data_IF_790743771826
#
_entry.id   IF_790743771826
#
_cell.length_a   1.000
_cell.length_b   1.000
_cell.length_c   1.000
_cell.angle_alpha   90.00
_cell.angle_beta   90.00
_cell.angle_gamma   90.00
#
_symmetry.space_group_name_H-M   'P 1'
#
loop_
_entity.id
_entity.type
_entity.pdbx_description
1 polymer ?
#
# COMPACT_ATOMS: atom_id res chain seq x y z
N UNK A 1 -11.01 18.52 -1.73
CA UNK A 1 -10.86 19.11 -0.84
C UNK A 1 -9.36 19.68 -0.72
N UNK A 2 -8.42 20.51 0.20
CA UNK A 2 -7.50 20.78 0.16
C UNK A 2 -6.36 20.04 0.14
N UNK A 3 -5.17 20.13 -0.13
CA UNK A 3 -3.91 19.14 0.46
C UNK A 3 -3.80 19.03 2.08
N UNK A 4 -3.72 20.43 3.01
CA UNK A 4 -3.62 20.64 4.06
C UNK A 4 -5.07 19.21 4.80
N UNK A 5 -6.52 19.22 4.47
CA UNK A 5 -7.01 18.64 4.62
C UNK A 5 -6.78 17.42 4.92
N UNK A 6 -6.51 16.96 3.37
CA UNK A 6 -5.72 15.47 3.10
C UNK A 6 -4.78 15.19 3.92
N UNK A 7 -3.87 15.82 4.16
CA UNK A 7 -2.62 15.85 5.28
C UNK A 7 -3.59 15.52 6.70
N UNK A 8 -3.66 16.62 7.17
CA UNK A 8 -4.36 16.30 8.48
C UNK A 8 -5.43 14.93 8.67
N UNK A 9 -6.11 14.39 8.03
CA UNK A 9 -6.76 13.48 7.59
C UNK A 9 -5.98 12.10 7.74
N UNK A 10 -5.37 12.21 6.71
CA UNK A 10 -4.26 10.97 6.61
C UNK A 10 -3.64 11.18 7.88
N UNK A 11 -2.95 11.99 9.10
CA UNK A 11 -1.85 11.97 10.24
C UNK A 11 -3.11 11.54 10.81
N UNK A 12 -4.37 11.96 11.31
CA UNK A 12 -4.82 11.11 12.02
C UNK A 12 -5.68 10.07 12.04
N UNK A 13 -5.95 9.43 10.47
CA UNK A 13 -5.82 7.74 10.60
C UNK A 13 -4.53 7.46 10.69
N UNK A 14 -3.68 7.63 10.68
CA UNK A 14 -2.34 7.00 10.32
C UNK A 14 -1.84 7.03 12.40
N UNK A 15 -2.80 7.77 12.96
CA UNK A 15 -2.40 7.60 14.45
C UNK A 15 -3.37 6.11 15.02
N UNK A 16 -4.41 6.24 14.75
CA UNK A 16 -5.74 4.93 14.89
C UNK A 16 -5.09 3.91 14.93
N UNK A 17 -4.34 3.51 13.36
CA UNK A 17 -2.91 2.03 13.37
C UNK A 17 -1.76 1.87 14.25
N UNK A 18 -1.84 2.70 15.09
CA UNK A 18 -0.70 2.24 16.02
C UNK A 18 -1.10 1.47 16.82
N UNK A 19 -0.44 0.16 17.24
CA UNK A 19 -0.24 -0.71 18.58
C UNK A 19 -0.79 0.13 19.60
N UNK A 20 -2.45 -0.17 20.41
CA UNK A 20 -3.14 0.03 21.25
C UNK A 20 -2.50 -0.51 22.66
N UNK A 21 -3.26 0.18 23.97
CA UNK A 21 -2.35 0.40 25.11
C UNK A 21 -2.55 -1.51 25.24
N UNK A 22 -3.58 -1.65 25.65
CA UNK A 22 -3.63 -3.28 25.63
C UNK A 22 -2.46 -4.36 24.98
N UNK A 23 -2.31 -3.98 23.72
CA UNK A 23 -1.05 -4.64 23.17
C UNK A 23 0.71 -4.36 23.39
N UNK A 24 0.67 -3.00 23.64
CA UNK A 24 1.67 -2.61 24.13
C UNK A 24 2.33 -3.26 25.39
N UNK A 25 0.53 -3.55 26.64
CA UNK A 25 1.12 -4.01 27.44
C UNK A 25 1.37 -5.46 27.27
N UNK A 26 0.99 -6.31 26.58
CA UNK A 26 0.85 -7.36 26.81
C UNK A 26 2.26 -8.11 25.67
N UNK A 27 2.51 -7.24 24.58
CA UNK A 27 4.04 -7.35 24.15
C UNK A 27 5.23 -7.14 25.40
N UNK A 28 4.83 -6.13 26.22
CA UNK A 28 5.92 -5.31 27.42
C UNK A 28 5.84 -6.65 28.21
N UNK A 29 4.76 -7.33 28.40
CA UNK A 29 4.76 -8.74 29.52
C UNK A 29 5.51 -9.87 28.97
N UNK A 30 5.20 -10.08 28.07
CA UNK A 30 6.28 -11.39 27.42
C UNK A 30 7.19 -11.16 26.88
N UNK A 31 7.95 -9.81 25.89
CA UNK A 31 9.20 -9.96 26.04
C UNK A 31 9.84 -9.82 27.12
N UNK A 32 9.72 -9.35 28.08
CA UNK A 32 10.26 -9.26 29.51
C UNK A 32 10.15 -10.89 30.05
N UNK A 33 9.01 -11.54 29.90
CA UNK A 33 9.17 -13.17 30.88
C UNK A 33 10.16 -13.93 28.98
N UNK A 34 10.21 -13.58 28.26
CA UNK A 34 11.17 -14.36 27.40
C UNK A 34 12.51 -13.85 27.53
N UNK A 35 12.95 -12.74 27.81
CA UNK A 35 14.16 -12.19 28.63
C UNK A 35 14.62 -12.48 29.82
N UNK A 36 13.57 -12.55 30.68
CA UNK A 36 13.81 -13.10 31.88
C UNK A 36 14.72 -14.77 31.91
N UNK A 37 13.69 -15.84 30.86
CA UNK A 37 14.05 -16.79 30.74
C UNK A 37 15.40 -17.13 29.65
N UNK A 38 15.40 -16.48 28.96
CA UNK A 38 16.55 -16.93 28.15
C UNK A 38 18.18 -15.86 28.51
N UNK A 39 17.57 -15.31 29.70
CA UNK A 39 18.92 -14.21 30.10
C UNK A 39 18.82 -12.56 29.28
N UNK A 40 19.12 -11.72 30.56
CA UNK A 40 18.01 -10.55 30.21
C UNK A 40 18.96 -9.63 29.08
N UNK A 41 20.14 -9.98 28.83
CA UNK A 41 21.14 -9.24 28.33
C UNK A 41 21.14 -9.95 26.78
N UNK A 42 20.70 -11.05 26.60
CA UNK A 42 20.52 -11.99 25.43
C UNK A 42 19.50 -11.56 24.18
N UNK A 43 18.82 -10.98 24.46
CA UNK A 43 16.95 -11.18 23.90
C UNK A 43 17.13 -9.51 23.00
N UNK A 44 17.62 -9.41 22.39
CA UNK A 44 16.88 -8.14 21.15
C UNK A 44 15.47 -8.43 20.51
N UNK A 45 14.74 -7.10 21.02
CA UNK A 45 13.45 -6.77 19.90
C UNK A 45 13.88 -6.56 18.85
N UNK A 46 13.83 -6.81 17.57
CA UNK A 46 13.60 -6.66 16.73
C UNK A 46 12.51 -6.67 15.30
N UNK A 47 13.05 -5.77 14.03
CA UNK A 47 11.12 -6.18 13.36
C UNK A 47 10.65 -4.66 13.44
N UNK A 48 9.29 -4.59 12.92
CA UNK A 48 8.18 -3.58 12.93
C UNK A 48 7.82 -2.95 14.35
N UNK A 49 8.00 -3.20 14.91
CA UNK A 49 7.17 -3.09 16.63
C UNK A 49 8.18 -2.25 16.80
N UNK A 50 9.60 -2.52 17.19
CA UNK A 50 10.63 -0.92 17.91
C UNK A 50 11.23 -0.51 16.77
N UNK A 51 10.91 -0.10 15.10
CA UNK A 51 11.18 0.82 14.68
C UNK A 51 9.73 1.81 14.21
N UNK A 52 8.81 1.13 14.98
CA UNK A 52 7.69 1.83 15.29
C UNK A 52 6.80 2.17 13.76
N UNK A 53 6.56 1.31 12.93
CA UNK A 53 5.91 0.95 11.86
C UNK A 53 5.18 -0.44 12.29
N UNK A 54 5.44 -1.11 13.13
CA UNK A 54 3.94 -1.90 13.57
C UNK A 54 2.45 -1.21 13.27
N UNK A 55 1.63 -1.86 13.19
CA UNK A 55 -0.04 -1.67 12.83
C UNK A 55 -0.84 -2.38 13.57
N UNK A 56 -2.02 -1.87 14.23
CA UNK A 56 -2.84 -2.77 15.02
C UNK A 56 -3.71 -3.70 14.19
N UNK A 57 -4.08 -4.76 14.75
CA UNK A 57 -3.60 -5.62 15.62
C UNK A 57 -2.19 -5.78 15.24
N UNK A 58 -1.18 -6.25 16.38
CA UNK A 58 0.31 -6.71 16.46
C UNK A 58 0.32 -8.17 16.13
N UNK A 59 0.13 -8.61 15.41
CA UNK A 59 0.21 -10.13 15.00
C UNK A 59 1.51 -10.72 15.26
N UNK A 60 2.55 -9.98 14.83
CA UNK A 60 4.22 -10.57 14.92
C UNK A 60 5.39 -9.50 15.50
N UNK A 61 5.84 -10.43 16.78
CA UNK A 61 7.09 -9.63 17.51
C UNK A 61 8.09 -10.78 16.86
N UNK A 62 9.46 -9.90 16.82
CA UNK A 62 10.67 -10.41 16.06
C UNK A 62 11.29 -10.35 17.53
N UNK A 63 12.35 -10.95 17.50
CA UNK A 63 12.91 -11.42 18.76
C UNK A 63 14.52 -12.12 18.64
N UNK A 64 15.86 -11.19 18.39
CA UNK A 64 17.27 -12.18 18.55
C UNK A 64 16.90 -12.56 20.03
N UNK A 65 17.70 -13.87 19.45
CA UNK A 65 18.65 -14.24 21.21
C UNK A 65 19.68 -14.82 20.83
N UNK A 66 20.17 -14.36 21.62
CA UNK A 66 22.00 -13.83 21.36
C UNK A 66 22.35 -14.90 21.86
N UNK A 67 22.83 -15.71 21.27
CA UNK A 67 24.06 -17.45 21.60
C UNK A 67 25.44 -17.37 21.84
N UNK A 68 26.03 -16.09 21.29
CA UNK A 68 27.26 -16.27 21.67
C UNK A 68 28.36 -15.50 20.55
N UNK A 69 29.25 -15.38 20.29
CA UNK A 69 30.13 -14.64 19.03
C UNK A 69 30.02 -15.80 17.83
N UNK A 70 30.04 -15.17 16.78
CA UNK A 70 30.33 -15.84 15.79
C UNK A 70 31.74 -16.69 15.97
N UNK A 71 32.21 -17.59 15.16
CA UNK A 71 33.04 -18.55 15.51
C UNK A 71 32.76 -19.52 13.78
N UNK A 72 34.23 -19.75 13.62
CA UNK A 72 34.40 -20.27 11.82
C UNK A 72 33.57 -21.46 12.13
N UNK A 73 33.49 -22.15 13.35
CA UNK A 73 33.25 -23.86 13.49
C UNK A 73 31.75 -23.77 14.23
N UNK A 74 31.46 -22.62 13.71
CA UNK A 74 30.09 -22.76 14.86
C UNK A 74 29.17 -23.62 13.84
N UNK A 75 28.30 -24.03 14.86
CA UNK A 75 27.42 -24.80 14.38
C UNK A 75 26.23 -24.77 13.43
N UNK A 76 25.45 -25.98 12.96
CA UNK A 76 24.44 -26.52 11.82
C UNK A 76 23.43 -25.49 12.55
N UNK A 77 22.62 -24.15 11.70
CA UNK A 77 21.22 -23.47 12.47
C UNK A 77 20.55 -24.40 12.41
N UNK A 78 19.91 -25.20 12.00
CA UNK A 78 19.25 -26.69 12.26
C UNK A 78 19.39 -26.80 13.76
N UNK A 79 20.47 -27.20 13.88
CA UNK A 79 21.10 -27.23 15.96
C UNK A 79 20.69 -26.23 16.99
N UNK A 80 20.91 -25.10 16.35
CA UNK A 80 20.48 -24.05 17.02
C UNK A 80 19.36 -23.98 17.39
N UNK A 81 18.17 -24.18 16.44
CA UNK A 81 16.83 -23.95 16.70
C UNK A 81 16.28 -25.10 17.33
N UNK A 82 16.34 -26.46 17.41
CA UNK A 82 15.92 -27.56 17.89
C UNK A 82 16.23 -27.12 19.33
N UNK A 83 17.80 -26.54 19.56
CA UNK A 83 18.72 -26.57 21.08
C UNK A 83 17.30 -25.67 21.85
N UNK A 84 17.27 -24.60 21.03
CA UNK A 84 16.16 -23.49 21.37
C UNK A 84 15.34 -23.85 21.75
N UNK A 85 14.12 -24.79 20.67
CA UNK A 85 12.81 -25.30 21.01
C UNK A 85 12.70 -26.03 21.98
N UNK A 86 13.51 -26.69 22.52
CA UNK A 86 13.86 -27.99 23.44
C UNK A 86 13.90 -27.05 24.63
N UNK A 87 14.43 -25.94 24.81
CA UNK A 87 14.37 -24.88 26.07
C UNK A 87 12.92 -24.62 26.34
N UNK A 88 12.12 -24.38 25.75
CA UNK A 88 11.02 -23.94 25.61
C UNK A 88 9.87 -24.86 26.10
N UNK A 89 10.46 -25.91 26.30
CA UNK A 89 9.36 -26.80 27.03
C UNK A 89 9.21 -26.23 28.75
N UNK A 90 10.00 -26.00 28.95
CA UNK A 90 9.90 -25.05 30.70
C UNK A 90 9.98 -23.40 30.52
N UNK A 91 9.47 -23.55 29.32
CA UNK A 91 8.73 -21.73 29.82
C UNK A 91 7.90 -21.48 30.02
N UNK A 92 7.59 -20.78 31.32
CA UNK A 92 6.19 -20.06 32.07
C UNK A 92 5.67 -19.20 31.90
N UNK A 93 4.68 -19.32 30.99
CA UNK A 93 3.97 -17.77 30.15
C UNK A 93 3.49 -17.27 31.25
N UNK A 94 3.65 -15.92 31.12
CA UNK A 94 3.59 -14.54 32.31
C UNK A 94 1.75 -14.23 31.89
N UNK A 95 1.27 -14.94 31.11
CA UNK A 95 -0.13 -14.35 30.53
C UNK A 95 -1.48 -15.36 30.67
N UNK A 96 -2.44 -14.69 30.39
CA UNK A 96 -3.59 -15.14 30.68
C UNK A 96 -3.97 -16.08 29.39
N UNK A 97 -3.01 -16.03 28.57
CA UNK A 97 -3.63 -16.41 26.97
C UNK A 97 -2.76 -17.97 26.94
N UNK A 98 -3.75 -19.27 26.21
CA UNK A 98 -2.83 -20.39 26.26
C UNK A 98 -1.21 -19.98 25.31
N UNK A 99 -0.36 -21.07 25.31
CA UNK A 99 0.74 -20.74 24.92
C UNK A 99 1.54 -22.31 24.28
N UNK A 100 1.63 -21.87 22.89
CA UNK A 100 2.07 -23.12 22.08
C UNK A 100 3.21 -23.43 21.43
N UNK A 101 4.29 -23.75 21.04
CA UNK A 101 4.90 -23.53 20.08
C UNK A 101 4.42 -23.94 18.86
N UNK A 102 4.64 -22.74 17.60
CA UNK A 102 4.24 -23.09 16.69
C UNK A 102 4.97 -24.10 15.63
N UNK A 103 4.74 -24.29 14.26
CA UNK A 103 5.33 -24.83 13.42
C UNK A 103 6.90 -24.52 13.32
N UNK A 104 7.68 -25.70 12.80
CA UNK A 104 9.24 -25.24 12.13
C UNK A 104 9.39 -24.03 11.47
N UNK A 105 9.88 -23.24 11.86
CA UNK A 105 10.55 -22.35 11.09
C UNK A 105 11.85 -22.65 10.46
N UNK A 106 12.42 -22.00 9.42
CA UNK A 106 13.74 -21.90 9.36
C UNK A 106 14.72 -20.94 9.17
N UNK A 107 14.32 -20.34 10.28
CA UNK A 107 14.54 -18.93 11.20
C UNK A 107 14.97 -18.57 11.98
N UNK A 108 13.71 -19.30 12.64
CA UNK A 108 12.67 -19.00 14.08
C UNK A 108 12.21 -20.36 14.97
N UNK A 109 12.39 -19.99 16.11
CA UNK A 109 11.34 -20.62 16.44
C UNK A 109 10.13 -19.64 17.02
N UNK A 110 9.11 -19.94 17.25
CA UNK A 110 7.44 -19.66 17.14
C UNK A 110 7.17 -19.66 18.24
N UNK A 111 6.38 -19.09 19.52
CA UNK A 111 5.71 -19.04 20.25
C UNK A 111 4.26 -18.29 19.80
N UNK A 112 3.31 -18.94 19.85
CA UNK A 112 1.99 -18.49 19.40
C UNK A 112 1.17 -18.31 21.01
N UNK A 113 0.52 -17.00 21.03
CA UNK A 113 -0.29 -16.89 22.10
C UNK A 113 -1.50 -16.86 21.73
N UNK A 114 -2.63 -17.69 22.40
CA UNK A 114 -3.70 -17.76 21.72
C UNK A 114 -5.01 -17.45 23.10
N UNK A 115 -6.38 -17.03 22.53
CA UNK A 115 -7.23 -16.72 23.82
C UNK A 115 -7.87 -17.95 23.97
N UNK A 116 -9.05 -17.94 24.47
CA UNK A 116 -10.11 -19.15 25.12
C UNK A 116 -10.57 -19.62 23.72
N UNK A 117 -11.06 -19.09 22.41
CA UNK A 117 -11.40 -19.49 21.65
C UNK A 117 -10.45 -20.32 20.63
N UNK A 118 -9.18 -19.83 21.09
CA UNK A 118 -8.17 -20.33 20.17
C UNK A 118 -7.94 -19.90 18.70
N UNK A 119 -8.11 -18.67 18.46
CA UNK A 119 -7.37 -17.49 17.86
C UNK A 119 -6.23 -17.23 18.40
N UNK A 120 -5.39 -16.62 17.50
CA UNK A 120 -4.08 -16.38 17.17
C UNK A 120 -4.21 -14.92 17.71
N UNK A 121 -3.98 -14.46 19.05
CA UNK A 121 -3.32 -12.64 19.73
C UNK A 121 -2.39 -12.29 19.32
N UNK A 122 -0.95 -13.28 19.33
CA UNK A 122 0.37 -12.54 19.41
C UNK A 122 0.98 -14.21 18.53
N UNK A 123 2.01 -13.72 17.96
CA UNK A 123 3.32 -15.06 17.18
C UNK A 123 4.24 -14.30 17.92
N UNK A 124 5.27 -14.77 18.12
CA UNK A 124 6.58 -14.62 18.88
C UNK A 124 7.86 -15.46 18.41
N UNK A 125 8.41 -14.84 17.04
CA UNK A 125 9.49 -15.51 16.28
C UNK A 125 10.19 -14.94 17.23
N UNK A 126 11.13 -16.11 17.73
CA UNK A 126 12.64 -15.81 18.53
C UNK A 126 13.45 -16.84 17.50
N UNK A 127 14.43 -16.02 17.09
CA UNK A 127 15.66 -16.02 16.17
C UNK A 127 16.94 -16.26 17.06
N UNK A 128 17.40 -17.88 16.67
CA UNK A 128 19.02 -17.81 17.64
C UNK A 128 19.87 -17.23 16.98
N UNK A 129 20.57 -16.52 17.15
CA UNK A 129 22.00 -15.49 16.53
C UNK A 129 23.01 -15.53 17.20
N UNK A 130 23.83 -15.45 16.31
CA UNK A 130 26.00 -14.72 16.55
C UNK A 130 26.09 -13.75 16.27
N UNK A 131 27.04 -12.59 17.40
CA UNK A 131 27.21 -11.42 16.87
C UNK A 131 28.43 -12.18 15.91
N UNK A 132 28.66 -11.01 15.05
CA UNK A 132 28.82 -10.93 13.76
C UNK A 132 29.97 -10.10 13.35
N UNK A 133 29.55 -8.45 13.22
CA UNK A 133 30.68 -7.50 12.84
C UNK A 133 30.07 -6.59 13.39
N UNK A 134 30.32 -5.65 13.50
CA UNK A 134 29.75 -4.29 13.57
C UNK A 134 29.48 -2.82 12.69
N UNK A 135 28.11 -2.49 12.42
CA UNK A 135 27.53 -1.71 11.31
C UNK A 135 28.84 -0.10 11.28
N UNK A 136 27.92 0.91 10.55
CA UNK A 136 28.42 2.07 10.31
C UNK A 136 27.96 2.95 11.63
N UNK A 137 27.21 2.40 12.63
CA UNK A 137 26.67 3.13 13.87
C UNK A 137 27.56 2.31 14.97
N UNK A 138 28.31 1.20 14.60
CA UNK A 138 29.03 0.94 15.95
C UNK A 138 28.32 0.09 16.63
N UNK A 139 26.95 -0.63 15.78
CA UNK A 139 26.17 -1.60 16.46
C UNK A 139 26.27 -2.46 16.10
N UNK A 140 26.19 -4.23 17.16
CA UNK A 140 26.39 -5.48 16.71
C UNK A 140 25.59 -5.58 15.22
N UNK A 141 26.39 -6.60 14.62
CA UNK A 141 25.53 -7.26 13.21
C UNK A 141 25.59 -8.94 13.79
N UNK A 142 24.51 -9.37 12.98
CA UNK A 142 24.54 -10.51 13.56
C UNK A 142 24.22 -12.03 12.32
N UNK A 143 24.54 -12.75 12.93
CA UNK A 143 24.33 -14.02 11.84
C UNK A 143 23.44 -14.87 11.96
N UNK A 144 21.78 -14.87 11.70
CA UNK A 144 20.66 -15.71 11.88
C UNK A 144 20.30 -16.68 10.65
N UNK A 145 19.59 -17.60 11.04
CA UNK A 145 19.66 -19.26 10.15
C UNK A 145 18.79 -18.44 8.49
N UNK A 146 19.25 -19.05 7.80
CA UNK A 146 18.60 -18.41 6.38
C UNK A 146 17.02 -19.08 6.08
N UNK A 147 16.18 -17.57 5.81
CA UNK A 147 14.95 -18.05 6.02
C UNK A 147 14.88 -19.28 4.18
N UNK A 148 14.91 -20.10 4.59
CA UNK A 148 14.24 -20.93 3.26
C UNK A 148 13.34 -20.71 2.08
N UNK A 149 13.93 -19.99 1.06
CA UNK A 149 12.98 -19.26 0.40
C UNK A 149 11.68 -20.20 -0.34
N UNK A 150 10.23 -19.46 0.42
CA UNK A 150 9.39 -20.35 -0.39
C UNK A 150 9.00 -20.81 -1.64
N UNK A 151 8.83 -21.81 -1.65
CA UNK A 151 7.52 -22.14 -3.16
C UNK A 151 6.39 -22.54 -2.13
N UNK A 152 5.04 -21.27 -2.44
CA UNK A 152 3.67 -21.16 -2.05
C UNK A 152 3.18 -22.33 -1.63
N UNK A 153 1.84 -22.44 -0.79
CA UNK A 153 1.09 -23.09 -0.51
C UNK A 153 1.08 -24.47 0.98
N UNK A 154 0.44 -25.21 1.55
CA UNK A 154 0.12 -25.60 2.78
C UNK A 154 1.05 -26.75 2.84
N UNK A 155 2.33 -26.65 2.22
CA UNK A 155 3.46 -27.65 1.67
C UNK A 155 4.75 -27.57 2.26
N UNK A 156 4.16 -26.45 3.21
CA UNK A 156 5.08 -26.51 4.69
C UNK A 156 6.11 -27.44 5.60
N UNK A 157 4.83 -27.99 6.15
CA UNK A 157 5.27 -29.02 6.49
C UNK A 157 5.84 -30.36 5.99
N UNK A 158 5.57 -30.76 4.97
CA UNK A 158 6.08 -31.62 4.00
C UNK A 158 7.36 -31.24 3.53
N UNK A 159 8.11 -29.89 3.30
CA UNK A 159 9.50 -29.33 2.71
C UNK A 159 10.42 -29.63 3.87
N UNK A 160 9.50 -29.30 4.87
CA UNK A 160 10.88 -29.48 6.49
C UNK A 160 10.67 -31.22 6.83
N UNK A 161 10.04 -32.34 6.46
CA UNK A 161 10.08 -33.19 6.23
C UNK A 161 10.96 -33.76 5.16
N UNK A 162 10.40 -33.31 3.89
CA UNK A 162 11.52 -33.25 3.20
C UNK A 162 12.80 -32.55 3.18
N UNK A 163 13.16 -31.44 4.06
CA UNK A 163 14.64 -30.72 3.92
C UNK A 163 15.23 -31.96 5.53
N UNK A 164 14.56 -32.37 6.23
CA UNK A 164 15.12 -33.10 7.36
C UNK A 164 15.62 -34.95 6.80
N UNK A 165 14.93 -35.29 5.55
CA UNK A 165 15.28 -36.39 4.76
C UNK A 165 16.38 -35.91 3.90
N UNK A 166 16.44 -35.04 3.45
CA UNK A 166 17.45 -34.73 1.98
C UNK A 166 18.76 -33.88 2.00
N UNK A 167 18.87 -33.72 3.55
CA UNK A 167 20.27 -32.67 4.05
C UNK A 167 20.64 -31.61 3.49
N UNK A 168 19.60 -30.97 2.93
CA UNK A 168 20.28 -29.58 2.22
C UNK A 168 20.48 -29.11 3.60
N UNK A 169 21.81 -28.27 3.41
CA UNK A 169 22.31 -27.65 4.67
C UNK A 169 21.95 -26.45 4.77
N UNK A 170 21.01 -26.10 5.94
CA UNK A 170 20.52 -24.49 6.27
C UNK A 170 21.94 -23.92 6.53
N UNK A 171 21.73 -22.19 6.24
CA UNK A 171 23.30 -21.60 6.31
C UNK A 171 22.97 -20.43 7.11
N UNK A 172 23.83 -19.82 7.48
CA UNK A 172 23.79 -18.59 8.12
C UNK A 172 23.70 -17.64 7.47
N UNK A 173 23.02 -16.45 7.65
CA UNK A 173 23.09 -15.53 6.44
C UNK A 173 23.19 -13.88 7.95
N UNK A 174 24.15 -12.99 7.11
CA UNK A 174 24.35 -11.74 7.82
C UNK A 174 22.87 -10.90 8.09
N UNK A 175 22.33 -10.21 9.06
CA UNK A 175 21.52 -9.70 9.47
C UNK A 175 21.89 -8.11 10.43
N UNK A 176 21.06 -7.16 10.09
CA UNK A 176 21.63 -5.95 10.86
C UNK A 176 20.27 -5.37 11.15
N UNK A 177 19.40 -5.99 11.97
CA UNK A 177 18.24 -5.52 12.24
C UNK A 177 18.69 -3.93 13.66
N UNK A 178 19.70 -4.05 13.96
CA UNK A 178 19.51 -2.85 14.35
C UNK A 178 19.79 -1.30 13.93
N UNK A 179 21.05 -1.48 13.07
CA UNK A 179 20.99 -0.57 11.77
C UNK A 179 19.76 -0.12 11.15
N UNK A 180 18.37 -1.19 10.68
CA UNK A 180 17.50 -0.82 10.17
C UNK A 180 16.26 -0.15 11.54
N UNK A 181 16.63 -0.25 13.02
CA UNK A 181 15.99 0.63 13.70
C UNK A 181 16.33 2.23 14.04
N UNK A 182 17.96 1.69 14.11
CA UNK A 182 18.63 3.61 13.74
C UNK A 182 18.42 4.38 12.59
N UNK A 183 18.41 4.21 11.09
CA UNK A 183 17.50 4.84 10.18
C UNK A 183 16.00 5.33 10.43
N UNK A 184 15.78 4.05 10.58
CA UNK A 184 14.12 4.51 10.92
C UNK A 184 13.87 5.11 11.68
N UNK A 185 14.67 5.18 13.07
CA UNK A 185 14.31 6.51 14.19
C UNK A 185 14.86 7.82 13.54
N UNK A 186 16.10 7.64 12.67
CA UNK A 186 16.78 9.23 12.31
C UNK A 186 15.67 9.41 10.97
N UNK A 187 15.09 8.72 10.12
CA UNK A 187 14.02 9.31 9.46
C UNK A 187 13.15 9.62 9.69
N UNK A 188 12.44 9.51 10.46
CA UNK A 188 11.63 9.65 12.03
C UNK A 188 11.49 11.12 12.15
N UNK A 189 12.89 11.49 12.75
CA UNK A 189 13.13 12.13 13.50
C UNK A 189 13.37 13.58 12.54
N UNK A 190 13.97 13.36 11.56
CA UNK A 190 13.87 14.58 10.36
C UNK A 190 12.77 14.50 9.52
N UNK A 191 11.59 14.29 9.71
CA UNK A 191 10.26 14.58 8.96
C UNK A 191 9.37 14.69 10.24
N UNK A 192 9.74 14.63 11.09
CA UNK A 192 9.01 15.16 12.31
C UNK A 192 7.63 14.47 12.36
N UNK A 193 8.22 12.62 11.74
CA UNK A 193 7.18 11.72 12.59
C UNK A 193 6.31 11.36 10.82
N UNK A 194 6.49 12.53 9.87
CA UNK A 194 5.76 11.60 8.43
C UNK A 194 6.00 10.45 7.99
N UNK A 195 7.02 10.16 8.27
CA UNK A 195 7.95 8.69 7.96
C UNK A 195 7.10 7.59 8.55
N UNK A 196 6.93 7.66 9.80
CA UNK A 196 5.82 6.53 10.36
C UNK A 196 4.62 6.60 10.07
N UNK A 197 4.17 7.47 10.25
CA UNK A 197 2.76 8.16 9.53
C UNK A 197 2.14 7.38 8.08
N UNK A 198 3.19 7.07 6.98
CA UNK A 198 3.17 7.32 6.06
C UNK A 198 3.16 5.58 5.81
N UNK A 199 4.51 4.82 6.44
CA UNK A 199 4.69 3.54 6.37
C UNK A 199 3.32 2.72 6.69
N UNK A 200 2.75 3.17 7.72
CA UNK A 200 1.66 2.86 8.73
C UNK A 200 0.70 2.43 7.86
N UNK A 201 0.17 3.66 6.91
CA UNK A 201 -1.10 3.77 5.93
C UNK A 201 -0.99 2.96 4.93
N UNK A 202 0.33 2.60 4.20
CA UNK A 202 -0.05 1.51 3.10
C UNK A 202 0.33 0.70 3.91
N UNK A 203 0.97 -0.04 4.63
CA UNK A 203 0.66 -1.28 5.54
C UNK A 203 -0.37 -1.65 6.10
N UNK A 204 -1.83 -0.69 5.48
CA UNK A 204 -2.88 -0.52 5.82
C UNK A 204 -3.49 -1.10 4.96
N UNK A 205 -3.58 -0.40 3.86
CA UNK A 205 -3.95 -0.69 2.44
C UNK A 205 -3.13 -2.05 2.03
N UNK A 206 -1.81 -2.17 1.89
CA UNK A 206 -1.37 -3.85 1.68
C UNK A 206 -1.92 -4.92 2.73
N UNK A 207 -2.14 -4.73 3.69
CA UNK A 207 -2.80 -6.20 4.60
C UNK A 207 -4.24 -6.07 3.96
N UNK A 208 -5.19 -4.86 3.84
CA UNK A 208 -6.16 -5.01 2.87
C UNK A 208 -6.63 -6.54 2.08
N UNK A 209 -5.14 -5.97 1.20
CA UNK A 209 -4.84 -6.28 -0.35
C UNK A 209 -5.03 -7.92 0.10
N UNK A 210 -4.02 -8.37 1.00
CA UNK A 210 -4.00 -9.77 1.61
C UNK A 210 -5.04 -10.36 2.04
N UNK A 211 -5.78 -9.80 2.79
CA UNK A 211 -7.48 -10.09 2.99
C UNK A 211 -8.39 -10.43 2.06
N UNK A 212 -7.93 -9.78 0.85
CA UNK A 212 -9.03 -9.75 0.05
C UNK A 212 -7.97 -10.92 -1.07
N UNK A 213 -7.03 -11.35 -1.23
CA UNK A 213 -6.65 -12.17 -2.40
C UNK A 213 -4.91 -12.31 -1.34
N UNK A 214 -5.19 -13.73 -0.61
CA UNK A 214 -3.93 -13.95 -0.07
C UNK A 214 -2.70 -14.30 -0.89
N UNK A 215 -2.54 -14.64 -2.78
CA UNK A 215 -1.76 -14.45 -3.13
C UNK A 215 -1.26 -12.99 -3.74
N UNK A 216 -1.78 -12.20 -2.98
CA UNK A 216 -0.96 -10.62 -3.74
C UNK A 216 -0.19 -9.97 -2.56
N UNK A 217 0.95 -11.16 -1.94
CA UNK A 217 1.71 -10.67 -0.68
C UNK A 217 2.89 -9.76 -1.14
N UNK A 218 2.96 -8.42 -0.47
CA UNK A 218 3.51 -7.71 -0.91
C UNK A 218 4.03 -7.74 0.72
N UNK A 219 5.79 -7.66 0.55
CA UNK A 219 6.38 -7.32 2.27
C UNK A 219 6.24 -6.31 3.01
N UNK A 220 5.79 -6.02 4.01
CA UNK A 220 5.57 -4.91 4.72
C UNK A 220 7.31 -3.86 4.98
N UNK A 221 7.80 -5.26 4.97
CA UNK A 221 9.71 -4.74 5.13
C UNK A 221 9.98 -3.93 4.35
N UNK A 222 9.83 -4.53 2.67
CA UNK A 222 9.92 -3.74 2.04
C UNK A 222 9.73 -2.20 1.22
N UNK A 223 8.05 -2.56 1.45
CA UNK A 223 7.14 -1.17 1.52
C UNK A 223 7.81 -0.10 2.71
N UNK A 224 8.52 -0.45 3.23
CA UNK A 224 8.81 0.45 4.25
C UNK A 224 10.04 1.06 3.94
N UNK A 225 10.51 0.28 3.33
CA UNK A 225 12.09 1.20 3.03
C UNK A 225 12.16 1.81 1.37
N UNK A 226 11.02 1.18 0.78
CA UNK A 226 10.57 2.49 -0.28
C UNK A 226 10.54 3.90 0.33
N UNK A 227 9.59 3.71 1.44
CA UNK A 227 9.10 4.78 2.04
C UNK A 227 10.45 5.74 2.64
N UNK A 228 10.86 5.00 3.61
CA UNK A 228 12.37 5.14 3.98
C UNK A 228 13.20 5.75 2.66
N UNK A 229 13.44 5.49 1.57
CA UNK A 229 13.85 6.21 0.53
C UNK A 229 13.15 7.18 -0.13
N UNK A 230 12.03 7.49 0.37
CA UNK A 230 11.62 8.34 -0.12
C UNK A 230 11.25 10.30 0.85
N UNK A 231 11.68 9.45 2.01
CA UNK A 231 11.95 10.52 3.06
C UNK A 231 13.52 11.13 3.58
N UNK A 232 14.09 9.85 3.15
CA UNK A 232 15.40 10.07 2.89
C UNK A 232 15.85 11.31 1.63
N UNK A 233 15.31 11.08 0.33
CA UNK A 233 15.57 11.94 -0.23
C UNK A 233 14.97 13.09 -0.70
N UNK A 234 14.26 12.84 0.38
CA UNK A 234 12.78 14.73 0.42
C UNK A 234 12.64 14.69 1.85
N UNK A 235 12.81 15.48 2.77
CA UNK A 235 12.80 15.10 4.57
C UNK A 235 11.58 16.46 4.85
N UNK A 236 11.49 17.07 3.29
CA UNK A 236 10.19 18.03 3.41
C UNK A 236 9.03 17.58 3.07
N UNK A 237 9.24 16.06 2.39
CA UNK A 237 8.05 15.69 2.40
C UNK A 237 6.74 15.81 3.03
N UNK A 238 5.29 15.68 2.61
CA UNK A 238 4.25 15.57 3.44
C UNK A 238 3.61 14.31 3.05
N UNK A 239 3.15 13.67 4.37
CA UNK A 239 2.54 12.49 4.17
C UNK A 239 1.34 12.18 2.90
N UNK A 240 0.17 13.34 1.99
CA UNK A 240 -0.07 12.94 1.24
C UNK A 240 0.40 12.37 0.03
N UNK A 241 1.26 13.63 -0.12
CA UNK A 241 2.79 13.35 -1.35
C UNK A 241 3.74 12.07 -1.84
N UNK A 242 3.83 11.68 -0.06
CA UNK A 242 4.56 10.16 0.08
C UNK A 242 3.25 8.96 -0.11
N UNK A 243 2.44 9.40 0.15
CA UNK A 243 1.29 8.27 -0.36
C UNK A 243 0.98 8.31 -2.03
N UNK A 244 0.67 9.11 -2.34
CA UNK A 244 0.54 9.46 -3.89
C UNK A 244 1.61 9.15 -4.33
N UNK A 245 2.82 9.40 -3.87
CA UNK A 245 4.05 8.69 -4.77
C UNK A 245 4.10 7.54 -4.93
N UNK A 246 3.83 6.80 -3.69
CA UNK A 246 3.56 5.25 -3.33
C UNK A 246 3.11 4.07 -4.35
N UNK A 247 1.84 5.07 -4.41
CA UNK A 247 0.56 4.53 -5.37
C UNK A 247 1.17 4.70 -6.98
N UNK A 248 1.64 5.99 -7.24
CA UNK A 248 1.59 6.27 -8.32
C UNK A 248 2.54 5.32 -9.32
N UNK A 249 4.02 4.49 -7.99
CA UNK A 249 5.51 4.32 -8.60
C UNK A 249 4.69 2.70 -8.77
N UNK A 250 3.89 2.39 -7.73
CA UNK A 250 4.02 0.98 -7.43
C UNK A 250 3.67 0.01 -8.22
N UNK A 251 3.43 0.10 -9.56
CA UNK A 251 3.47 -0.53 -10.93
C UNK A 251 4.84 -0.23 -11.21
N UNK A 252 5.56 0.10 -11.36
CA UNK A 252 6.81 0.41 -11.78
C UNK A 252 7.89 -0.60 -10.68
N UNK A 253 7.53 -0.29 -9.26
CA UNK A 253 8.22 -1.19 -8.06
C UNK A 253 8.05 -2.84 -8.27
N UNK A 254 6.49 -3.41 -8.84
CA UNK A 254 6.58 -4.80 -8.72
C UNK A 254 6.96 -5.30 -10.13
N UNK A 255 6.88 -4.33 -10.89
CA UNK A 255 7.56 -4.83 -12.40
C UNK A 255 9.28 -4.91 -12.29
N UNK A 256 10.16 -4.37 -11.72
CA UNK A 256 11.20 -4.01 -11.83
C UNK A 256 11.92 -4.76 -9.86
N UNK A 257 12.15 -6.09 -9.98
CA UNK A 257 12.65 -6.44 -8.27
C UNK A 257 14.20 -6.15 -8.65
N UNK A 258 14.82 -5.99 -7.27
CA UNK A 258 16.23 -5.86 -7.11
C UNK A 258 16.82 -4.53 -7.14
N UNK A 259 15.77 -3.79 -6.81
CA UNK A 259 16.38 -2.04 -6.51
C UNK A 259 16.76 -1.31 -5.27
N UNK A 260 16.47 -2.40 -4.14
CA UNK A 260 16.84 -1.71 -2.99
C UNK A 260 17.60 -2.64 -2.11
N UNK A 261 19.00 -2.53 -1.70
CA UNK A 261 19.67 -3.76 -1.57
C UNK A 261 19.87 -3.64 -0.25
N UNK A 262 19.96 -4.65 0.47
CA UNK A 262 19.74 -5.17 2.05
C UNK A 262 21.15 -4.74 2.69
N UNK A 263 21.38 -3.72 3.42
CA UNK A 263 22.04 -2.88 4.30
C UNK A 263 23.39 -4.18 5.24
N UNK A 264 23.31 -5.46 4.83
CA UNK A 264 23.51 -6.74 5.76
C UNK A 264 24.67 -7.37 4.59
N UNK A 265 23.69 -6.87 4.04
CA UNK A 265 24.69 -8.17 2.41
C UNK A 265 24.57 -6.80 1.12
N UNK A 266 25.29 -6.24 0.77
CA UNK A 266 25.12 -5.64 -0.35
C UNK A 266 24.99 -6.31 -1.59
N UNK A 267 24.69 -7.95 -1.71
CA UNK A 267 24.67 -8.34 -2.80
C UNK A 267 23.58 -9.26 -2.64
N UNK A 268 22.62 -9.15 -1.74
CA UNK A 268 21.28 -9.63 -1.55
C UNK A 268 20.18 -7.84 -1.90
N UNK A 269 19.26 -8.73 -2.21
CA UNK A 269 17.85 -7.18 -2.60
C UNK A 269 17.12 -7.62 -1.67
N UNK A 270 16.52 -6.52 -1.09
CA UNK A 270 15.11 -6.76 -0.34
C UNK A 270 13.92 -7.28 -1.05
N UNK A 271 13.41 -6.69 -2.23
CA UNK A 271 12.86 -6.93 -2.97
C UNK A 271 13.28 -8.12 -4.14
N UNK A 272 13.89 -8.76 -3.77
CA UNK A 272 14.18 -10.00 -4.81
C UNK A 272 13.01 -10.85 -4.71
N UNK A 273 12.45 -10.95 -3.82
CA UNK A 273 10.80 -11.91 -3.37
C UNK A 273 9.96 -11.58 -5.33
N UNK A 274 9.97 -10.21 -5.58
CA UNK A 274 8.76 -9.60 -6.72
C UNK A 274 9.26 -10.15 -7.61
N UNK A 275 10.34 -11.19 -7.99
CA UNK A 275 10.65 -12.15 -9.27
C UNK A 275 9.76 -13.30 -9.14
N UNK A 276 9.02 -13.57 -8.37
CA UNK A 276 8.19 -14.59 -8.27
C UNK A 276 6.71 -14.03 -8.36
N UNK A 277 6.16 -13.23 -8.49
CA UNK A 277 5.07 -12.45 -8.68
C UNK A 277 4.73 -12.89 -10.42
N UNK A 278 3.46 -13.39 -10.47
CA UNK A 278 3.02 -13.94 -11.74
C UNK A 278 2.79 -12.63 -12.67
N UNK A 279 2.32 -12.41 -13.76
CA UNK A 279 2.01 -11.27 -14.62
C UNK A 279 0.47 -11.26 -14.16
N UNK A 280 -0.44 -12.04 -13.59
CA UNK A 280 -1.60 -12.19 -13.19
C UNK A 280 -1.61 -11.08 -11.55
N UNK A 281 -0.96 -12.01 -10.79
CA UNK A 281 -0.49 -10.82 -9.39
C UNK A 281 -0.31 -9.55 -9.81
N UNK A 282 0.52 -9.56 -10.70
CA UNK A 282 1.18 -8.07 -11.03
C UNK A 282 -0.05 -7.00 -11.88
N UNK A 283 -0.94 -7.67 -12.54
CA UNK A 283 -2.11 -7.12 -12.93
C UNK A 283 -3.10 -7.00 -12.08
N UNK A 284 -3.50 -7.62 -11.04
CA UNK A 284 -4.53 -7.38 -9.98
C UNK A 284 -3.92 -6.62 -8.92
N UNK A 285 -2.54 -6.32 -8.85
CA UNK A 285 -2.02 -5.20 -7.79
C UNK A 285 -2.38 -3.98 -8.52
N UNK A 286 -1.94 -3.73 -9.53
CA UNK A 286 -2.12 -2.68 -10.70
C UNK A 286 -3.69 -2.26 -10.62
N UNK A 287 -4.77 -3.21 -10.67
CA UNK A 287 -6.24 -3.29 -10.51
C UNK A 287 -6.48 -2.32 -9.33
N UNK A 288 -5.75 -2.84 -8.06
CA UNK A 288 -6.40 -2.50 -6.74
C UNK A 288 -5.39 -1.18 -6.14
N UNK A 289 -4.23 -1.03 -6.92
CA UNK A 289 -3.76 0.55 -7.53
C UNK A 289 -4.70 0.95 -7.81
N UNK A 290 -4.92 1.20 -8.87
CA UNK A 290 -6.15 1.99 -9.44
C UNK A 290 -7.20 2.31 -8.76
N UNK A 291 -7.95 1.23 -8.01
CA UNK A 291 -8.76 1.48 -7.10
C UNK A 291 -8.68 2.38 -6.46
N UNK A 292 -8.11 2.12 -5.73
CA UNK A 292 -7.23 3.47 -4.60
C UNK A 292 -7.36 4.79 -4.88
N UNK A 293 -6.73 5.17 -5.86
CA UNK A 293 -6.04 6.22 -6.80
C UNK A 293 -7.21 6.67 -7.14
N UNK A 294 -8.33 6.37 -7.86
CA UNK A 294 -9.69 6.35 -8.17
C UNK A 294 -10.82 6.89 -7.28
N UNK A 295 -10.35 6.01 -6.20
CA UNK A 295 -10.99 6.96 -4.48
C UNK A 295 -10.37 8.04 -4.24
N UNK A 296 -9.67 8.14 -4.11
CA UNK A 296 -8.22 9.17 -3.78
C UNK A 296 -8.79 10.55 -4.35
N UNK A 297 -8.93 10.37 -6.10
CA UNK A 297 -9.28 11.62 -7.03
C UNK A 297 -10.99 12.01 -6.54
N UNK A 298 -11.85 11.23 -6.41
CA UNK A 298 -13.20 11.39 -5.83
C UNK A 298 -13.21 12.19 -4.14
N UNK A 299 -12.26 11.84 -3.53
CA UNK A 299 -12.25 12.12 -2.30
C UNK A 299 -12.46 13.45 -1.60
N UNK A 300 -13.77 13.58 -0.75
CA UNK A 300 -14.37 14.97 -0.29
C UNK A 300 -14.36 15.11 1.05
N UNK A 301 -14.49 16.32 1.77
CA UNK A 301 -14.46 16.51 2.93
C UNK A 301 -15.13 15.75 3.52
N UNK A 302 -16.61 15.13 3.30
CA UNK A 302 -17.05 14.19 4.19
C UNK A 302 -17.08 12.96 4.05
N UNK A 303 -15.71 12.12 3.32
CA UNK A 303 -15.71 10.79 2.94
C UNK A 303 -15.01 10.51 4.48
N UNK A 304 -14.79 9.02 5.11
CA UNK A 304 -14.20 8.82 5.64
C UNK A 304 -12.78 8.14 5.34
N UNK A 305 -11.72 8.27 5.85
CA UNK A 305 -10.21 7.95 5.32
C UNK A 305 -10.09 6.14 5.26
N UNK A 306 -11.10 5.45 6.17
CA UNK A 306 -11.52 3.93 5.85
C UNK A 306 -11.57 3.63 3.97
N UNK A 307 -12.50 3.92 3.88
CA UNK A 307 -13.10 4.40 2.64
C UNK A 307 -12.28 4.39 1.10
N UNK A 308 -10.83 4.80 1.48
CA UNK A 308 -10.09 4.61 0.80
C UNK A 308 -9.53 2.94 0.48
N UNK A 309 -9.23 2.48 1.63
CA UNK A 309 -8.64 1.45 1.85
C UNK A 309 -9.19 0.30 1.69
N UNK A 310 -10.82 -0.02 1.47
CA UNK A 310 -11.41 -0.57 1.00
C UNK A 310 -10.86 -1.17 -0.18
N UNK A 311 -10.72 -3.00 -0.61
CA UNK A 311 -10.00 -2.88 -1.84
C UNK A 311 -11.02 -2.85 -3.10
N UNK A 312 -10.56 -2.04 -4.36
CA UNK A 312 -10.96 -2.09 -5.28
C UNK A 312 -10.54 -2.60 -6.03
N UNK A 313 -10.45 -3.70 -6.78
CA UNK A 313 -10.18 -4.55 -8.36
C UNK A 313 -10.49 -3.19 -9.46
N UNK A 314 -10.35 -2.51 -9.68
CA UNK A 314 -10.24 -1.59 -10.36
C UNK A 314 -10.37 -1.69 -12.31
N UNK A 315 -11.32 -2.36 -12.80
CA UNK A 315 -10.92 -2.78 -14.63
C UNK A 315 -11.56 -1.57 -15.38
N UNK A 316 -9.98 -0.95 -16.15
CA UNK A 316 -9.74 -0.39 -17.11
C UNK A 316 -10.75 -0.12 -18.42
N UNK A 317 -11.81 0.23 -18.82
CA UNK A 317 -11.66 0.47 -20.36
C UNK A 317 -10.38 0.38 -21.23
N UNK A 318 -10.32 0.07 -22.53
CA UNK A 318 -8.71 0.31 -23.21
C UNK A 318 -8.43 2.02 -23.50
N UNK A 319 -9.28 3.11 -23.62
CA UNK A 319 -8.86 4.29 -23.75
C UNK A 319 -9.39 4.69 -22.46
N UNK A 320 -9.58 4.07 -21.31
CA UNK A 320 -9.80 5.62 -19.86
C UNK A 320 -8.57 5.90 -19.59
N UNK A 321 -8.46 7.22 -19.01
CA UNK A 321 -7.34 7.13 -18.42
C UNK A 321 -7.96 8.32 -16.98
N UNK A 322 -7.13 8.60 -16.20
CA UNK A 322 -7.41 9.13 -15.25
C UNK A 322 -6.24 10.57 -15.13
N UNK A 323 -6.49 11.15 -14.00
CA UNK A 323 -5.61 12.42 -13.87
C UNK A 323 -3.96 12.08 -12.70
N UNK A 324 -3.95 11.35 -12.15
CA UNK A 324 -2.96 10.63 -11.86
C UNK A 324 -2.12 9.53 -12.30
N UNK A 325 -2.74 9.06 -14.20
CA UNK A 325 -2.04 8.83 -15.13
C UNK A 325 -0.83 9.88 -15.51
N UNK A 326 -1.43 11.36 -14.93
CA UNK A 326 -0.09 12.07 -15.69
C UNK A 326 0.42 12.88 -14.47
N UNK A 327 0.45 12.33 -13.29
CA UNK A 327 0.70 12.93 -11.57
C UNK A 327 0.05 13.69 -11.60
N UNK A 328 -1.47 14.18 -11.79
CA UNK A 328 -1.51 15.22 -11.59
C UNK A 328 -3.06 14.97 -10.36
N UNK A 329 -2.13 15.81 -8.63
CA UNK A 329 -3.11 15.64 -8.17
C UNK A 329 -4.79 16.16 -8.00
N UNK A 330 -5.56 15.66 -7.09
CA UNK A 330 -6.99 16.87 -6.74
C UNK A 330 -7.16 17.26 -5.80
N UNK A 331 -6.73 18.42 -5.74
CA UNK A 331 -7.17 19.08 -4.28
C UNK A 331 -8.54 20.37 -4.81
N UNK A 332 -9.28 19.64 -4.84
CA UNK A 332 -10.47 20.70 -4.51
C UNK A 332 -10.85 21.41 -3.80
N UNK A 333 -10.53 22.93 -4.57
CA UNK A 333 -11.38 23.98 -3.54
C UNK A 333 -12.65 24.54 -3.78
N UNK A 334 -13.42 24.00 -2.80
CA UNK A 334 -14.95 23.92 -2.65
C UNK A 334 -15.11 25.79 -3.00
N UNK A 335 -14.55 26.53 -2.64
CA UNK A 335 -14.93 28.05 -3.09
C UNK A 335 -15.05 28.60 -4.03
N UNK A 336 -13.90 27.95 -5.13
CA UNK A 336 -14.04 28.47 -6.44
C UNK A 336 -15.45 27.93 -7.30
N UNK A 337 -15.90 28.89 -8.02
CA UNK A 337 -17.09 28.62 -9.01
C UNK A 337 -16.03 28.13 -10.36
N UNK A 338 -16.61 26.89 -10.84
CA UNK A 338 -16.14 26.05 -11.94
C UNK A 338 -17.35 25.17 -12.42
N UNK A 339 -17.91 25.72 -13.49
CA UNK A 339 -19.06 25.02 -14.27
C UNK A 339 -19.06 24.84 -15.85
N UNK A 340 -18.86 23.68 -16.42
CA UNK A 340 -19.40 23.27 -17.80
C UNK A 340 -20.55 22.91 -18.34
N UNK A 341 -21.13 22.83 -19.28
CA UNK A 341 -22.50 22.19 -19.89
C UNK A 341 -22.08 22.31 -21.42
N UNK A 342 -22.56 21.36 -22.19
CA UNK A 342 -22.90 20.75 -23.55
C UNK A 342 -24.02 21.93 -23.57
N UNK A 343 -24.21 22.14 -25.49
CA UNK A 343 -24.48 22.89 -26.17
C UNK A 343 -24.42 22.11 -26.93
N UNK A 344 -26.22 21.65 -27.18
CA UNK A 344 -26.51 21.10 -27.88
C UNK A 344 -27.23 21.44 -29.64
N UNK A 345 -26.59 21.46 -30.44
CA UNK A 345 -26.72 21.85 -32.01
C UNK A 345 -28.10 21.55 -32.73
N UNK A 346 -28.56 22.51 -32.78
CA UNK A 346 -29.85 22.81 -33.42
C UNK A 346 -29.83 21.51 -34.72
N UNK A 347 -30.98 20.19 -34.77
CA UNK A 347 -31.14 19.70 -36.13
C UNK A 347 -32.36 20.05 -35.76
N UNK A 348 -33.18 19.83 -37.64
CA UNK A 348 -34.66 19.87 -38.09
C UNK A 348 -35.79 19.31 -37.32
N UNK A 349 -36.32 19.10 -36.40
CA UNK A 349 -37.23 18.68 -35.76
C UNK A 349 -37.15 18.22 -34.58
N UNK A 350 -35.93 19.07 -33.77
CA UNK A 350 -35.18 18.37 -32.62
C UNK A 350 -34.72 19.23 -31.47
N UNK A 351 -35.18 19.18 -30.40
CA UNK A 351 -34.66 19.93 -29.25
C UNK A 351 -33.47 20.85 -29.46
N UNK A 352 -32.48 22.20 -29.87
CA UNK A 352 -31.39 22.71 -29.44
C UNK A 352 -31.34 23.45 -27.47
N UNK A 353 -30.28 23.08 -27.30
CA UNK A 353 -30.27 24.26 -26.06
C UNK A 353 -28.59 23.23 -25.21
N UNK A 354 -29.13 24.13 -24.17
CA UNK A 354 -27.96 23.45 -22.93
C UNK A 354 -28.38 22.24 -22.49
N UNK A 355 -27.65 21.49 -22.34
CA UNK A 355 -28.08 20.14 -21.49
C UNK A 355 -28.85 20.30 -19.98
N UNK A 356 -27.75 21.43 -19.53
CA UNK A 356 -28.55 21.35 -18.08
C UNK A 356 -29.83 22.31 -18.09
N UNK A 357 -29.92 23.38 -19.20
CA UNK A 357 -30.56 24.70 -18.46
C UNK A 357 -32.07 23.94 -19.95
N UNK A 358 -31.95 22.97 -20.05
CA UNK A 358 -33.33 22.56 -21.50
C UNK A 358 -34.20 21.42 -21.16
N UNK A 359 -34.97 21.68 -20.11
CA UNK A 359 -36.12 20.48 -19.66
C UNK A 359 -35.84 19.24 -20.57
N UNK A 360 -36.31 19.20 -21.52
CA UNK A 360 -36.59 17.85 -23.02
C UNK A 360 -34.84 17.41 -23.06
N UNK A 361 -33.77 18.01 -22.48
CA UNK A 361 -32.50 17.40 -22.95
C UNK A 361 -32.00 16.40 -21.54
N UNK A 362 -32.50 17.12 -20.56
CA UNK A 362 -32.37 16.30 -18.97
C UNK A 362 -33.05 15.37 -19.06
N UNK A 363 -34.07 14.82 -19.85
CA UNK A 363 -35.04 13.45 -19.71
C UNK A 363 -34.28 12.65 -21.09
N UNK A 364 -33.30 13.18 -21.48
CA UNK A 364 -32.16 12.38 -22.26
C UNK A 364 -32.84 13.22 -23.43
N UNK A 365 -31.49 12.80 -24.25
CA UNK A 365 -31.15 13.17 -25.86
C UNK A 365 -31.76 11.68 -26.60
N UNK A 366 -33.20 12.22 -27.57
CA UNK A 366 -32.98 11.06 -28.60
C UNK A 366 -31.81 11.24 -30.36
N UNK A 367 -31.93 10.46 -30.16
CA UNK A 367 -31.10 10.59 -31.56
C UNK A 367 -32.28 10.35 -33.24
N UNK A 368 -31.96 11.14 -34.01
CA UNK A 368 -32.50 11.44 -35.23
C UNK A 368 -32.58 10.28 -36.23
N UNK A 369 -32.48 9.24 -36.05
CA UNK A 369 -32.53 7.63 -36.11
C UNK A 369 -31.29 7.83 -37.17
N UNK A 370 -30.93 7.67 -38.23
CA UNK A 370 -29.83 8.14 -39.40
C UNK A 370 -29.21 9.48 -38.67
N UNK A 371 -29.69 10.37 -38.40
CA UNK A 371 -29.05 11.52 -38.03
C UNK A 371 -28.03 11.34 -36.64
N UNK A 372 -27.55 11.87 -36.84
CA UNK A 372 -26.03 11.91 -35.73
C UNK A 372 -26.41 14.19 -34.96
N UNK A 373 -26.38 13.76 -34.29
CA UNK A 373 -26.87 15.20 -32.98
C UNK A 373 -25.09 15.62 -32.52
N UNK A 374 -25.15 16.90 -32.24
CA UNK A 374 -23.22 17.51 -31.89
C UNK A 374 -23.32 18.24 -30.88
N UNK A 375 -23.04 18.00 -29.65
CA UNK A 375 -22.79 18.65 -28.24
C UNK A 375 -21.46 19.42 -28.62
N UNK A 376 -21.55 20.47 -28.32
CA UNK A 376 -20.47 21.71 -27.85
C UNK A 376 -20.36 21.74 -26.29
N UNK A 377 -18.95 21.25 -25.71
CA UNK A 377 -18.87 21.11 -24.16
C UNK A 377 -18.32 22.54 -24.21
N UNK A 378 -18.49 23.13 -23.21
CA UNK A 378 -17.68 24.77 -22.90
C UNK A 378 -17.89 25.10 -21.65
N UNK A 379 -17.05 25.65 -21.04
CA UNK A 379 -17.12 26.43 -19.48
C UNK A 379 -17.54 27.37 -19.20
N UNK A 380 -18.94 27.40 -18.92
CA UNK A 380 -20.04 28.16 -18.64
C UNK A 380 -19.71 29.40 -17.49
N UNK A 381 -19.33 28.82 -16.41
CA UNK A 381 -18.78 29.59 -15.09
C UNK A 381 -17.56 29.11 -15.04
N UNK A 382 -16.78 30.20 -14.55
CA UNK A 382 -15.06 30.13 -14.22
C UNK A 382 -14.33 30.93 -13.27
N UNK A 383 -14.47 30.78 -12.18
CA UNK A 383 -13.39 31.89 -11.39
C UNK A 383 -11.89 30.93 -10.61
N UNK A 384 -12.06 30.01 -11.75
CA UNK A 384 -10.71 29.50 -11.12
C UNK A 384 -9.33 30.02 -11.48
N UNK A 385 -8.22 30.36 -10.74
CA UNK A 385 -7.01 30.72 -11.58
C UNK A 385 -6.13 29.88 -12.32
N UNK A 386 -6.77 29.01 -13.30
CA UNK A 386 -6.60 27.43 -14.06
C UNK A 386 -5.62 28.30 -15.11
N UNK A 387 -4.34 28.08 -15.41
CA UNK A 387 -3.41 28.04 -16.30
C UNK A 387 -4.15 27.19 -17.58
N UNK A 388 -4.78 25.91 -17.43
CA UNK A 388 -5.04 24.48 -18.24
C UNK A 388 -6.24 23.92 -17.85
N UNK A 389 -6.77 23.50 -18.95
CA UNK A 389 -8.15 22.62 -18.39
C UNK A 389 -7.97 21.05 -19.39
N UNK A 390 -8.23 20.05 -18.21
CA UNK A 390 -8.19 19.01 -18.92
C UNK A 390 -9.79 18.26 -18.61
N UNK A 391 -10.32 17.68 -20.21
CA UNK A 391 -11.72 17.52 -20.31
C UNK A 391 -11.39 15.91 -20.50
N UNK A 392 -12.45 15.21 -19.86
CA UNK A 392 -12.54 13.44 -19.98
C UNK A 392 -13.64 13.53 -20.75
N UNK A 393 -13.88 12.26 -22.07
CA UNK A 393 -15.34 12.14 -22.27
C UNK A 393 -15.50 10.40 -22.01
N UNK A 394 -15.92 10.41 -20.94
CA UNK A 394 -16.11 8.96 -20.82
C UNK A 394 -17.99 8.33 -20.98
N UNK A 395 -17.47 7.06 -22.07
CA UNK A 395 -18.79 7.02 -22.94
C UNK A 395 -19.28 5.96 -21.62
N UNK A 396 -20.70 5.30 -21.94
CA UNK A 396 -21.15 4.41 -21.29
C UNK A 396 -20.29 3.18 -21.76
N UNK A 397 -20.52 2.19 -20.27
CA UNK A 397 -19.40 0.93 -20.30
C UNK A 397 -20.23 -0.19 -21.31
N UNK A 398 -21.49 0.13 -21.73
CA UNK A 398 -22.03 -0.56 -22.04
C UNK A 398 -22.36 -0.65 -23.76
N UNK A 399 -21.65 0.19 -24.18
CA UNK A 399 -21.53 0.76 -25.64
C UNK A 399 -21.08 -0.11 -26.35
N UNK A 400 -20.97 0.24 -27.66
CA UNK A 400 -19.75 -0.66 -28.51
C UNK A 400 -18.67 0.07 -28.73
N UNK A 401 -18.29 1.37 -28.43
CA UNK A 401 -17.22 2.14 -27.78
C UNK A 401 -17.13 3.08 -27.03
N UNK A 402 -16.97 2.39 -25.74
CA UNK A 402 -16.47 2.91 -24.23
C UNK A 402 -15.22 3.59 -24.41
N UNK A 403 -15.14 4.73 -24.37
CA UNK A 403 -14.22 6.04 -24.07
C UNK A 403 -14.03 6.43 -22.65
N UNK A 404 -12.60 7.09 -22.29
CA UNK A 404 -12.67 7.65 -21.31
C UNK A 404 -11.20 8.88 -21.17
N UNK A 405 -10.77 8.83 -22.43
CA UNK A 405 -9.65 9.62 -22.35
C UNK A 405 -9.94 11.37 -22.05
N UNK A 406 -8.59 11.45 -21.65
CA UNK A 406 -8.35 12.89 -20.83
C UNK A 406 -7.46 13.48 -22.18
N UNK A 407 -8.29 14.87 -22.44
CA UNK A 407 -7.58 15.70 -23.73
C UNK A 407 -7.09 17.08 -23.08
N UNK A 408 -6.37 17.77 -23.50
CA UNK A 408 -5.90 19.11 -23.29
C UNK A 408 -7.06 20.00 -23.76
N UNK A 409 -7.24 20.79 -22.87
CA UNK A 409 -7.98 22.44 -22.94
C UNK A 409 -9.82 21.99 -24.30
N UNK A 410 -9.37 21.05 -25.02
CA UNK A 410 -11.01 20.35 -25.44
C UNK A 410 -11.07 19.34 -25.65
N UNK A 411 -12.27 18.49 -25.58
CA UNK A 411 -12.36 17.14 -25.71
C UNK A 411 -11.66 16.94 -27.44
N UNK A 412 -11.52 15.78 -27.39
CA UNK A 412 -11.10 15.16 -28.19
C UNK A 412 -12.02 14.86 -29.55
N UNK A 413 -13.25 14.89 -29.78
CA UNK A 413 -13.65 15.34 -30.41
C UNK A 413 -14.75 16.64 -30.44
N UNK A 414 -14.41 17.76 -31.10
CA UNK A 414 -15.22 18.97 -30.87
C UNK A 414 -15.93 19.58 -32.32
N UNK A 415 -17.56 19.49 -32.46
CA UNK A 415 -18.19 18.92 -31.68
C UNK A 415 -18.59 17.24 -31.22
N UNK A 416 -18.37 17.16 -30.27
CA UNK A 416 -19.12 15.29 -29.95
C UNK A 416 -20.12 15.00 -30.98
N UNK A 417 -19.82 13.75 -31.01
CA UNK A 417 -21.61 13.10 -31.55
C UNK A 417 -22.08 12.19 -30.71
N UNK A 418 -23.43 12.11 -31.08
CA UNK A 418 -24.40 11.76 -29.84
C UNK A 418 -24.67 9.98 -30.74
N UNK A 419 -23.60 9.07 -31.02
CA UNK A 419 -23.47 8.44 -31.91
C UNK A 419 -23.66 6.59 -31.29
N UNK A 420 -24.18 7.11 -29.76
CA UNK A 420 -24.26 5.41 -28.77
C UNK A 420 -25.40 5.80 -27.80
N UNK A 421 -26.35 5.54 -27.69
CA UNK A 421 -27.08 5.68 -26.42
C UNK A 421 -25.87 5.19 -25.58
N UNK A 422 -26.92 5.23 -24.24
CA UNK A 422 -26.75 5.09 -22.74
C UNK A 422 -26.61 6.18 -21.99
N UNK A 423 -25.86 5.96 -20.41
CA UNK A 423 -25.55 7.16 -19.78
C UNK A 423 -24.45 7.42 -20.00
N UNK A 424 -23.60 8.78 -20.26
CA UNK A 424 -21.98 9.38 -20.75
C UNK A 424 -22.10 10.12 -19.77
N UNK A 425 -20.55 10.97 -19.70
CA UNK A 425 -20.35 11.96 -18.79
C UNK A 425 -19.29 12.96 -19.85
N UNK A 426 -18.92 14.33 -19.40
CA UNK A 426 -17.90 14.78 -19.53
C UNK A 426 -17.74 15.53 -18.73
N UNK A 427 -16.70 15.49 -18.11
CA UNK A 427 -15.51 16.13 -16.85
C UNK A 427 -15.07 16.96 -17.76
N UNK A 428 -14.74 18.17 -16.77
CA UNK A 428 -13.66 19.27 -16.91
C UNK A 428 -12.45 19.30 -15.72
N UNK A 429 -11.52 20.01 -15.71
CA UNK A 429 -10.58 19.59 -14.55
C UNK A 429 -10.08 21.10 -14.45
N UNK A 430 -10.00 21.95 -13.91
CA UNK A 430 -9.48 22.98 -13.96
C UNK A 430 -7.79 23.23 -13.45
N UNK A 431 -6.64 22.80 -13.94
CA UNK A 431 -5.00 22.88 -13.57
C UNK A 431 -4.53 24.08 -13.04
N UNK A 432 -3.85 24.05 -11.78
CA UNK A 432 -2.88 25.18 -11.80
C UNK A 432 -1.89 24.30 -11.04
N UNK A 433 -0.29 25.23 -11.69
CA UNK A 433 0.38 24.61 -10.91
C UNK A 433 0.78 22.63 -11.20
N UNK A 434 0.16 21.94 -11.69
CA UNK A 434 0.43 20.38 -12.26
C UNK A 434 -0.76 20.10 -10.90
N UNK A 435 -1.41 20.55 -9.96
CA UNK A 435 -2.95 19.87 -9.50
C UNK A 435 -4.39 20.66 -9.98
N UNK A 436 -5.45 19.55 -9.56
CA UNK A 436 -6.38 19.84 -10.05
C UNK A 436 -6.94 20.35 -8.81
N UNK A 437 -7.37 21.88 -9.28
CA UNK A 437 -8.31 22.72 -8.13
C UNK A 437 -9.85 22.80 -8.20
N UNK A 438 -10.20 22.67 -9.32
CA UNK A 438 -11.85 22.42 -9.44
C UNK A 438 -11.97 21.68 -10.70
N UNK A 439 -13.21 20.73 -10.27
CA UNK A 439 -13.64 19.97 -11.29
C UNK A 439 -15.12 20.06 -11.76
N UNK A 440 -15.40 19.95 -12.77
CA UNK A 440 -17.00 20.23 -13.12
C UNK A 440 -17.65 18.97 -14.19
N UNK A 441 -18.99 18.45 -13.97
CA UNK A 441 -19.37 17.17 -14.23
C UNK A 441 -20.83 17.73 -14.84
N UNK A 442 -21.11 16.77 -16.08
CA UNK A 442 -22.11 16.50 -17.21
C UNK A 442 -22.57 15.23 -17.40
N UNK A 443 -23.33 15.17 -16.90
CA UNK A 443 -24.57 14.28 -17.19
C UNK A 443 -24.33 14.13 -18.64
N UNK A 444 -24.96 12.79 -19.46
CA UNK A 444 -25.24 13.32 -20.80
C UNK A 444 -25.76 11.81 -21.09
N UNK A 445 -27.51 12.15 -21.03
CA UNK A 445 -28.23 10.56 -21.33
C UNK A 445 -28.42 10.71 -22.75
N UNK A 446 -28.29 9.93 -23.56
CA UNK A 446 -28.69 9.60 -24.85
C UNK A 446 -29.32 8.54 -25.06
N UNK A 447 -30.73 8.34 -25.58
CA UNK A 447 -32.25 7.49 -25.81
C UNK A 447 -31.70 6.56 -27.02
#
# INVERSE_FOLDING_TARGET
MKKDDFNAKFREYARTLSPRQYERDLISKTYKSICDFLGENNCIQIGSYPRFTAITPVHDLDILYVIGKWDENSHDPSTALQNLASRFNQYVNPTSYSVELGPPQSHSITLLFKDSNGEEVLSVDIVPTYIFSRNEFNEDTYKVPEIARRRHGGKRIQYYQELSQRHKEMDWIISDPRGYIHVASETDQATNGEFRKTAKIIKRWKNNLVEEDEDLKLQSFHIEQIITNYFQENTSLEIFDAVFKFFLELPEVVNNPNQIRDRANNGKFIDDYLEQLTDEQKSKIRSARDGFLTKLESFGENNSVEQLFEILFYSRKPTEEFLFDKGIKTFIDNSLKFRIDGFVKLLSGFTSGWLTETPHLQNGLTRGGTKKRYIEFRIRKNETPAGEYRWKVKNSDTCFQPRGEITLNRTRNDPESTEYAGDHYVECYAIKNGDCIARSKVSVKIL
#
